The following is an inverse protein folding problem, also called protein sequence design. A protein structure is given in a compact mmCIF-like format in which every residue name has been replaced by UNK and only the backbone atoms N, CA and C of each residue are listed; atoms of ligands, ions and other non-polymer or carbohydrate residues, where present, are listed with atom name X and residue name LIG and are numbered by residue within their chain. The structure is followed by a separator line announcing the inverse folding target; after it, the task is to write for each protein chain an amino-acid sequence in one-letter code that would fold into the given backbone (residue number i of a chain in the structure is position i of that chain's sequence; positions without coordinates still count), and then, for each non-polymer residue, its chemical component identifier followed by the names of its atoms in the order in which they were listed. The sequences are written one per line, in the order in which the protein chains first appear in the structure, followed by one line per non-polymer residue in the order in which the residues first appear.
data_IF_693732406931
#
_entry.id   IF_693732406931
#
_cell.length_a   1.000
_cell.length_b   1.000
_cell.length_c   1.000
_cell.angle_alpha   90.00
_cell.angle_beta   90.00
_cell.angle_gamma   90.00
#
_symmetry.space_group_name_H-M   'P 1'
#
loop_
_entity.id
_entity.type
_entity.pdbx_description
1 polymer ?
#
# COMPACT_ATOMS: atom_id res chain seq x y z
N UNK A 1 69.01 -10.19 43.14
CA UNK A 1 67.96 -9.45 43.11
C UNK A 1 67.74 -8.31 41.77
N UNK A 2 67.38 -8.44 40.54
CA UNK A 2 66.62 -7.12 39.89
C UNK A 2 66.37 -8.49 38.79
N UNK A 3 65.17 -8.87 39.03
CA UNK A 3 64.10 -9.02 37.82
C UNK A 3 63.31 -8.02 37.70
N UNK A 4 63.65 -7.67 36.76
CA UNK A 4 62.41 -5.74 36.11
C UNK A 4 62.82 -5.49 34.88
N UNK A 5 63.24 -6.34 34.36
CA UNK A 5 63.35 -5.91 32.64
C UNK A 5 62.14 -7.01 31.87
N UNK A 6 61.90 -7.60 32.35
CA UNK A 6 60.95 -8.56 31.48
C UNK A 6 59.12 -7.90 31.78
N UNK A 7 59.17 -7.40 32.66
CA UNK A 7 57.48 -6.99 33.04
C UNK A 7 57.01 -5.78 32.24
N UNK A 8 57.78 -5.11 32.09
CA UNK A 8 57.49 -3.84 31.17
C UNK A 8 57.23 -4.41 29.60
N UNK A 9 57.94 -5.39 28.95
CA UNK A 9 57.20 -5.53 27.70
C UNK A 9 56.37 -6.26 27.49
N UNK A 10 55.58 -7.34 28.57
CA UNK A 10 54.71 -7.97 28.73
C UNK A 10 53.13 -7.07 28.84
N UNK A 11 53.62 -5.96 29.62
CA UNK A 11 52.65 -5.15 30.00
C UNK A 11 52.21 -4.37 29.15
N UNK A 12 52.89 -4.10 27.83
CA UNK A 12 52.70 -3.38 26.83
C UNK A 12 52.28 -4.35 25.23
N UNK A 13 51.85 -5.46 25.36
CA UNK A 13 51.78 -6.12 24.38
C UNK A 13 50.19 -6.34 24.46
N UNK A 14 50.20 -6.76 26.18
CA UNK A 14 48.77 -7.14 26.74
C UNK A 14 47.92 -5.92 26.33
N UNK A 15 48.60 -4.27 26.69
CA UNK A 15 47.18 -3.35 26.90
C UNK A 15 46.88 -3.19 25.41
N UNK A 16 48.15 -3.85 24.27
CA UNK A 16 47.76 -3.35 22.86
C UNK A 16 46.71 -4.50 22.44
N UNK A 17 46.48 -5.82 22.92
CA UNK A 17 45.65 -6.55 22.52
C UNK A 17 44.37 -6.36 23.28
N UNK A 18 44.22 -5.76 24.16
CA UNK A 18 43.09 -5.85 24.99
C UNK A 18 42.50 -3.93 23.65
N UNK A 19 43.26 -3.30 23.34
CA UNK A 19 42.79 -2.23 22.85
C UNK A 19 42.34 -2.56 21.04
N UNK A 20 42.78 -3.63 20.54
CA UNK A 20 42.42 -4.58 19.84
C UNK A 20 41.21 -4.99 20.00
N UNK A 21 41.18 -5.45 20.79
CA UNK A 21 39.93 -6.71 21.25
C UNK A 21 38.68 -5.70 21.39
N UNK A 22 38.79 -3.91 22.05
CA UNK A 22 38.21 -3.20 22.11
C UNK A 22 37.70 -2.36 21.21
N UNK A 23 38.63 -1.92 20.44
CA UNK A 23 38.11 -1.85 18.61
C UNK A 23 37.42 -2.89 18.06
N UNK A 24 38.15 -4.32 18.24
CA UNK A 24 36.99 -5.31 17.30
C UNK A 24 35.41 -5.14 17.62
N UNK A 25 35.64 -5.81 19.43
CA UNK A 25 34.22 -5.21 19.84
C UNK A 25 33.19 -3.87 19.57
N UNK A 26 34.14 -2.66 19.25
CA UNK A 26 33.58 -1.74 18.85
C UNK A 26 33.13 -1.33 17.32
N UNK A 27 33.83 -2.26 16.50
CA UNK A 27 33.35 -2.01 14.92
C UNK A 27 32.56 -3.74 14.60
N UNK A 28 32.62 -4.39 15.72
CA UNK A 28 31.29 -5.09 15.90
C UNK A 28 30.21 -4.58 16.45
N UNK A 29 30.44 -3.88 17.32
CA UNK A 29 29.25 -2.62 17.72
C UNK A 29 28.83 -1.63 16.98
N UNK A 30 29.63 -1.34 15.87
CA UNK A 30 29.01 0.01 14.69
C UNK A 30 28.11 -1.11 13.92
N UNK A 31 27.39 -1.87 14.40
CA UNK A 31 26.09 -2.08 14.28
C UNK A 31 24.83 -1.32 14.18
N UNK A 32 24.26 -1.62 13.01
CA UNK A 32 23.08 -1.56 12.53
C UNK A 32 23.17 -2.85 12.24
N UNK A 33 22.03 -3.26 12.76
CA UNK A 33 21.74 -4.80 11.68
C UNK A 33 21.78 -4.86 10.46
N UNK A 34 22.19 -5.12 9.93
CA UNK A 34 22.20 -4.75 8.42
C UNK A 34 20.97 -5.87 7.83
N UNK A 35 19.45 -4.15 7.35
CA UNK A 35 19.19 -5.12 6.61
C UNK A 35 19.12 -5.72 4.95
N UNK A 36 19.37 -7.18 5.38
CA UNK A 36 20.04 -7.50 3.80
C UNK A 36 19.05 -8.24 2.94
N UNK A 37 19.17 -7.70 1.41
CA UNK A 37 18.64 -7.91 0.42
C UNK A 37 18.20 -9.64 0.01
N UNK A 38 17.16 -10.26 0.20
CA UNK A 38 16.85 -11.73 0.45
C UNK A 38 16.25 -12.17 -1.07
N UNK A 39 15.35 -11.23 -1.62
CA UNK A 39 14.52 -11.44 -3.47
C UNK A 39 14.53 -10.15 -4.08
N UNK A 40 14.85 -10.78 -5.24
CA UNK A 40 14.59 -9.61 -6.22
C UNK A 40 13.33 -10.19 -6.63
N UNK A 41 12.05 -9.87 -7.66
CA UNK A 41 11.10 -10.34 -8.53
C UNK A 41 10.47 -9.08 -9.03
N UNK A 42 10.85 -9.33 -10.52
CA UNK A 42 10.37 -8.42 -11.48
C UNK A 42 9.20 -9.01 -12.33
N UNK A 43 8.22 -8.34 -12.41
CA UNK A 43 6.81 -8.58 -13.23
C UNK A 43 6.72 -7.42 -14.35
N UNK A 44 6.97 -7.80 -15.21
CA UNK A 44 6.58 -6.89 -16.58
C UNK A 44 5.54 -7.32 -17.51
N UNK A 45 4.33 -6.11 -17.53
CA UNK A 45 3.30 -6.41 -18.40
C UNK A 45 4.07 -6.58 -19.50
N UNK A 46 3.20 -7.29 -20.57
CA UNK A 46 4.16 -7.58 -21.54
C UNK A 46 3.43 -6.62 -22.81
N UNK A 47 3.99 -6.63 -23.92
CA UNK A 47 3.68 -5.35 -25.00
C UNK A 47 2.02 -5.85 -25.34
N UNK A 48 1.17 -7.27 -24.93
CA UNK A 48 -0.10 -7.97 -25.05
C UNK A 48 -0.54 -7.86 -23.99
N UNK A 49 -0.29 -7.35 -22.88
CA UNK A 49 -1.01 -7.70 -21.42
C UNK A 49 -1.11 -6.44 -20.67
N UNK A 50 -2.20 -6.07 -20.18
CA UNK A 50 -2.13 -5.07 -19.11
C UNK A 50 -2.23 -6.12 -17.31
N UNK A 51 -1.30 -4.73 -16.53
CA UNK A 51 -1.39 -5.69 -15.05
C UNK A 51 -2.03 -4.40 -14.27
N UNK A 52 -2.47 -5.39 -13.21
CA UNK A 52 -3.48 -4.72 -12.50
C UNK A 52 -3.30 -5.29 -11.14
N UNK A 53 -3.28 -4.28 -10.19
CA UNK A 53 -2.88 -4.60 -8.82
C UNK A 53 -4.17 -4.02 -7.93
N UNK A 54 -4.32 -4.02 -6.47
CA UNK A 54 -4.81 -3.38 -5.51
C UNK A 54 -4.23 -1.58 -5.49
N UNK A 55 -4.98 -1.06 -6.33
CA UNK A 55 -4.09 0.28 -6.21
C UNK A 55 -3.90 1.29 -5.13
N UNK A 56 -5.01 1.32 -4.12
CA UNK A 56 -5.30 1.56 -3.07
C UNK A 56 -4.00 1.53 -2.09
N UNK A 57 -3.62 -0.08 -1.99
CA UNK A 57 -1.89 -0.79 -1.33
C UNK A 57 -1.23 0.41 -1.68
N UNK A 58 -1.22 0.80 -3.13
CA UNK A 58 -0.14 1.50 -3.64
C UNK A 58 0.10 3.33 -3.36
N UNK A 59 -1.32 3.93 -3.22
CA UNK A 59 -1.49 5.21 -3.00
C UNK A 59 -2.20 5.62 -1.67
N UNK A 60 -2.85 4.88 -0.96
CA UNK A 60 -3.20 5.63 0.27
C UNK A 60 -2.68 4.48 1.39
N UNK A 61 -1.97 3.88 1.61
CA UNK A 61 -1.41 2.78 2.27
C UNK A 61 -2.26 2.13 2.59
N UNK A 62 -4.07 1.46 1.94
CA UNK A 62 -5.03 0.77 2.74
C UNK A 62 -4.54 -1.07 2.63
N UNK A 63 -4.80 -1.75 3.77
CA UNK A 63 -4.42 -3.16 4.08
C UNK A 63 -2.80 -3.53 3.40
N UNK A 64 -1.91 -3.15 3.31
CA UNK A 64 -0.64 -3.46 3.43
C UNK A 64 -0.23 -5.06 3.70
N UNK A 65 -1.20 -5.84 3.53
CA UNK A 65 -1.16 -7.67 3.18
C UNK A 65 -0.30 -7.41 2.24
N UNK A 66 -0.67 -9.09 1.99
CA UNK A 66 0.29 -9.73 1.08
C UNK A 66 0.31 -9.51 -0.82
N UNK A 67 1.24 -8.61 -1.17
CA UNK A 67 1.24 -8.46 -2.88
C UNK A 67 0.10 -9.37 -3.16
N UNK A 68 -0.87 -9.37 -4.56
CA UNK A 68 -1.73 -10.06 -5.15
C UNK A 68 -2.06 -9.37 -6.36
N UNK A 69 -1.51 -9.65 -7.77
CA UNK A 69 -1.44 -9.30 -8.81
C UNK A 69 -2.49 -9.77 -10.12
N UNK A 70 -3.07 -9.03 -11.24
CA UNK A 70 -3.66 -9.92 -12.25
C UNK A 70 -3.02 -9.56 -13.39
N UNK A 71 -2.85 -10.09 -14.69
CA UNK A 71 -2.48 -9.14 -15.67
C UNK A 71 -3.05 -10.43 -16.66
N UNK A 72 -4.08 -9.49 -17.54
CA UNK A 72 -4.90 -9.96 -18.67
C UNK A 72 -4.81 -9.42 -19.95
N UNK A 73 -5.17 -10.44 -20.96
CA UNK A 73 -4.67 -9.39 -22.62
C UNK A 73 -5.26 -8.22 -22.55
N UNK A 74 -4.41 -7.14 -23.44
CA UNK A 74 -5.11 -6.25 -24.03
C UNK A 74 -6.04 -6.15 -24.46
N UNK A 75 -7.31 -5.35 -24.23
CA UNK A 75 -8.31 -4.98 -24.80
C UNK A 75 -8.43 -4.32 -26.08
N UNK A 76 -8.26 -5.00 -27.15
CA UNK A 76 -8.06 -4.70 -28.45
C UNK A 76 -9.81 -5.28 -28.98
N UNK A 77 -10.22 -5.66 -28.45
CA UNK A 77 -11.75 -6.77 -28.55
C UNK A 77 -13.16 -6.21 -27.73
N UNK A 78 -13.40 -5.27 -28.03
CA UNK A 78 -14.69 -4.61 -27.17
C UNK A 78 -16.04 -5.38 -27.28
N UNK A 79 -15.98 -6.13 -27.85
CA UNK A 79 -16.71 -7.70 -28.37
C UNK A 79 -16.28 -9.13 -27.82
N UNK A 80 -15.34 -9.20 -26.48
CA UNK A 80 -15.26 -10.56 -26.06
C UNK A 80 -16.38 -10.37 -24.78
N UNK A 81 -17.07 -11.69 -24.54
CA UNK A 81 -17.67 -12.13 -23.93
C UNK A 81 -16.98 -12.82 -22.16
N UNK A 82 -15.37 -12.88 -22.22
CA UNK A 82 -14.81 -13.61 -21.67
C UNK A 82 -13.35 -12.77 -21.56
N UNK A 83 -12.65 -12.90 -20.06
CA UNK A 83 -11.29 -12.23 -20.45
C UNK A 83 -10.81 -13.56 -19.83
N UNK A 84 -9.09 -13.97 -20.60
CA UNK A 84 -8.69 -15.36 -19.90
C UNK A 84 -7.32 -14.28 -19.12
N UNK A 85 -7.37 -13.95 -17.88
CA UNK A 85 -6.53 -13.27 -17.22
C UNK A 85 -5.86 -14.21 -16.04
N UNK A 86 -4.48 -14.24 -15.90
CA UNK A 86 -3.60 -14.89 -15.09
C UNK A 86 -3.38 -14.13 -13.33
N UNK A 87 -3.43 -14.67 -12.53
CA UNK A 87 -3.52 -13.90 -11.17
C UNK A 87 -2.44 -14.87 -10.18
N UNK A 88 -1.84 -14.06 -9.78
CA UNK A 88 -0.47 -14.32 -8.87
C UNK A 88 -0.47 -13.46 -7.48
N UNK A 89 0.58 -14.39 -6.60
CA UNK A 89 0.26 -14.00 -5.39
C UNK A 89 2.06 -13.99 -4.84
N UNK A 90 2.95 -13.24 -4.11
CA UNK A 90 3.59 -13.00 -4.08
C UNK A 90 3.69 -13.94 -2.48
N UNK A 91 2.97 -13.94 -2.05
CA UNK A 91 3.44 -15.69 -0.66
C UNK A 91 3.69 -16.85 -1.19
N UNK A 92 3.55 -17.33 -2.83
CA UNK A 92 3.15 -18.17 -3.60
C UNK A 92 3.97 -17.98 -4.78
N UNK A 93 5.53 -17.42 -4.61
CA UNK A 93 6.56 -17.10 -5.72
C UNK A 93 6.46 -18.53 -6.74
N UNK A 94 5.88 -18.15 -8.30
CA UNK A 94 5.84 -18.76 -9.23
C UNK A 94 4.57 -19.61 -9.55
N UNK A 95 3.91 -19.63 -8.50
CA UNK A 95 2.57 -20.02 -9.05
C UNK A 95 1.61 -19.02 -9.20
N UNK A 96 1.00 -19.17 -10.33
CA UNK A 96 0.27 -18.46 -11.30
C UNK A 96 -1.10 -19.40 -11.37
N UNK A 97 -2.37 -19.12 -11.23
CA UNK A 97 -3.67 -19.64 -11.91
C UNK A 97 -4.12 -18.71 -13.16
N UNK A 98 -4.91 -19.23 -14.25
CA UNK A 98 -5.67 -18.67 -15.07
C UNK A 98 -6.79 -18.70 -14.28
N UNK A 99 -7.64 -17.92 -15.11
CA UNK A 99 -8.59 -17.28 -13.75
C UNK A 99 -9.66 -16.44 -15.51
N UNK A 100 -10.99 -17.17 -15.92
CA UNK A 100 -11.33 -16.69 -17.07
C UNK A 100 -12.70 -15.91 -16.30
N UNK A 101 -12.71 -14.82 -16.66
CA UNK A 101 -14.04 -13.47 -16.40
C UNK A 101 -14.97 -13.65 -17.57
N UNK A 102 -16.10 -13.92 -17.08
CA UNK A 102 -17.17 -14.27 -17.57
C UNK A 102 -18.40 -13.44 -18.17
N UNK A 103 -18.66 -12.33 -18.91
CA UNK A 103 -19.66 -11.54 -18.91
C UNK A 103 -21.34 -12.22 -18.99
N UNK A 104 -22.55 -11.52 -18.62
CA UNK A 104 -23.40 -11.63 -18.88
C UNK A 104 -23.35 -11.85 -20.54
N UNK A 105 -24.73 -12.59 -21.41
CA UNK A 105 -24.56 -12.08 -22.55
C UNK A 105 -25.40 -11.00 -23.09
N UNK A 106 -24.81 -10.67 -24.06
CA UNK A 106 -24.81 -8.97 -24.40
C UNK A 106 -23.83 -8.09 -23.44
N UNK A 107 -23.29 -8.13 -22.54
CA UNK A 107 -22.53 -7.23 -21.80
C UNK A 107 -21.35 -7.36 -21.68
N UNK A 108 -20.36 -6.43 -22.15
CA UNK A 108 -19.22 -5.68 -22.86
C UNK A 108 -18.27 -5.70 -21.09
N UNK A 109 -16.89 -5.97 -20.87
CA UNK A 109 -15.58 -5.86 -20.07
C UNK A 109 -15.81 -4.38 -20.20
N UNK A 110 -15.90 -4.13 -18.47
CA UNK A 110 -15.01 -2.69 -18.07
C UNK A 110 -13.62 -3.07 -17.95
N UNK A 111 -12.60 -1.89 -18.49
CA UNK A 111 -11.55 -2.04 -18.28
C UNK A 111 -10.57 -2.06 -17.30
N UNK A 112 -11.36 -1.75 -15.69
CA UNK A 112 -11.24 -1.52 -14.93
C UNK A 112 -10.91 -2.64 -14.02
N UNK A 113 -10.09 -3.41 -13.46
CA UNK A 113 -10.13 -4.54 -12.52
C UNK A 113 -9.36 -4.07 -11.09
N UNK A 114 -9.84 -4.59 -9.80
CA UNK A 114 -8.93 -3.81 -8.67
C UNK A 114 -8.57 -5.82 -7.81
N UNK A 115 -7.41 -5.98 -7.57
CA UNK A 115 -7.15 -7.56 -6.59
C UNK A 115 -6.92 -7.66 -5.36
N UNK A 116 -7.32 -7.65 -4.87
CA UNK A 116 -6.87 -7.80 -3.28
C UNK A 116 -6.60 -9.48 -2.70
N UNK A 117 -5.44 -9.49 -1.77
CA UNK A 117 -5.58 -10.95 -1.36
C UNK A 117 -6.44 -11.12 -0.02
N UNK A 118 -7.01 -11.83 0.29
CA UNK A 118 -8.10 -12.77 1.29
C UNK A 118 -7.75 -13.49 2.20
N UNK A 119 -6.66 -14.07 1.57
CA UNK A 119 -5.88 -15.30 2.87
C UNK A 119 -5.01 -15.76 1.69
N UNK A 120 -3.66 -16.33 3.11
CA UNK A 120 -2.03 -16.74 1.44
C UNK A 120 -2.44 -17.28 0.29
N UNK A 121 -3.39 -18.20 0.28
CA UNK A 121 -3.52 -18.94 -0.83
C UNK A 121 -5.00 -18.18 -1.32
N UNK A 122 -6.14 -17.69 -1.18
CA UNK A 122 -6.99 -17.14 -1.94
C UNK A 122 -6.93 -15.46 -2.31
N UNK A 123 -8.00 -14.65 -3.40
CA UNK A 123 -7.62 -13.44 -3.89
C UNK A 123 -8.77 -13.47 -4.25
N UNK A 124 -9.28 -11.96 -4.62
CA UNK A 124 -10.74 -11.12 -4.90
C UNK A 124 -10.06 -10.41 -5.92
N UNK A 125 -10.85 -10.89 -7.49
CA UNK A 125 -10.78 -10.10 -8.30
C UNK A 125 -11.89 -8.99 -8.52
N UNK A 126 -12.26 -7.61 -8.30
CA UNK A 126 -13.57 -6.65 -8.18
C UNK A 126 -13.19 -6.40 -9.71
N UNK A 127 -14.54 -6.23 -10.56
CA UNK A 127 -14.62 -6.31 -12.12
C UNK A 127 -15.90 -5.52 -12.25
N UNK A 128 -16.16 -5.32 -13.45
CA UNK A 128 -18.15 -5.08 -14.13
C UNK A 128 -17.98 -5.29 -15.76
N UNK A 129 -19.31 -4.83 -15.68
CA UNK A 129 -19.59 -5.70 -17.16
C UNK A 129 -21.22 -4.30 -17.20
N UNK A 130 -20.73 -3.70 -18.75
CA UNK A 130 -21.74 -3.08 -19.00
C UNK A 130 -22.06 -2.92 -20.35
N UNK A 131 -23.69 -2.28 -20.47
CA UNK A 131 -24.68 -2.68 -21.39
C UNK A 131 -23.81 -1.55 -22.71
N UNK A 132 -23.27 -1.79 -23.66
CA UNK A 132 -23.27 -0.84 -24.61
C UNK A 132 -24.33 -0.51 -25.78
N UNK A 133 -25.28 -0.18 -25.07
CA UNK A 133 -26.53 0.73 -26.06
C UNK A 133 -26.52 1.48 -27.03
N UNK A 134 -25.77 1.17 -27.81
CA UNK A 134 -25.08 2.43 -29.20
C UNK A 134 -23.90 2.83 -28.55
N UNK A 135 -22.85 2.69 -30.16
CA UNK A 135 -21.36 3.12 -30.11
C UNK A 135 -21.46 4.69 -30.34
N UNK A 136 -22.67 5.27 -30.84
CA UNK A 136 -22.49 5.68 -32.55
C UNK A 136 -23.66 7.47 -31.68
N UNK A 137 -23.62 7.20 -30.42
CA UNK A 137 -24.71 8.72 -29.70
C UNK A 137 -23.79 9.29 -28.33
N UNK A 138 -24.19 10.45 -28.56
CA UNK A 138 -23.53 11.46 -27.59
C UNK A 138 -23.86 11.36 -26.16
N UNK A 139 -24.56 10.31 -25.59
CA UNK A 139 -25.63 9.81 -24.55
C UNK A 139 -24.89 8.69 -24.25
N UNK A 140 -23.47 8.12 -23.93
CA UNK A 140 -22.98 7.08 -22.78
C UNK A 140 -23.31 7.18 -21.44
N UNK A 141 -24.47 8.06 -20.99
CA UNK A 141 -24.88 8.33 -19.17
C UNK A 141 -25.93 7.12 -19.08
N UNK A 142 -26.27 6.40 -19.72
CA UNK A 142 -27.60 5.81 -19.45
C UNK A 142 -26.73 3.51 -19.59
N UNK A 143 -26.09 3.01 -19.99
CA UNK A 143 -25.26 2.02 -20.10
C UNK A 143 -25.48 1.86 -18.53
N UNK A 144 -26.30 0.62 -17.91
CA UNK A 144 -26.42 -0.17 -16.84
C UNK A 144 -24.90 -1.18 -16.90
N UNK A 145 -24.36 -1.03 -15.75
CA UNK A 145 -23.08 -1.81 -15.03
C UNK A 145 -23.74 -2.58 -13.72
N UNK A 146 -23.34 -3.56 -14.27
CA UNK A 146 -22.82 -4.71 -12.80
C UNK A 146 -22.00 -4.64 -12.57
N UNK A 147 -21.53 -4.82 -11.37
CA UNK A 147 -20.53 -4.96 -10.36
C UNK A 147 -20.10 -6.44 -10.00
N UNK A 148 -19.05 -7.05 -10.27
CA UNK A 148 -19.03 -8.60 -10.48
C UNK A 148 -17.56 -8.26 -9.26
N UNK A 149 -17.46 -9.35 -8.72
CA UNK A 149 -16.29 -10.06 -7.94
C UNK A 149 -16.00 -11.59 -8.38
N UNK A 150 -14.54 -11.75 -8.08
CA UNK A 150 -14.58 -13.39 -8.49
C UNK A 150 -13.36 -13.81 -7.38
N UNK A 151 -13.36 -14.94 -5.97
CA UNK A 151 -13.06 -15.36 -5.59
C UNK A 151 -12.56 -16.58 -6.53
N UNK A 152 -11.15 -16.26 -5.81
CA UNK A 152 -9.83 -17.35 -6.48
C UNK A 152 -9.16 -18.24 -5.34
N UNK A 153 -9.44 -19.57 -5.52
CA UNK A 153 -8.03 -20.05 -4.79
C UNK A 153 -6.91 -20.82 -5.48
N UNK A 154 -5.94 -20.18 -4.81
CA UNK A 154 -4.35 -20.27 -5.85
C UNK A 154 -4.55 -21.39 -5.83
N UNK A 155 -4.23 -22.27 -5.00
CA UNK A 155 -3.85 -23.81 -4.57
C UNK A 155 -4.57 -24.97 -5.65
N UNK A 156 -5.18 -24.44 -5.32
CA UNK A 156 -7.03 -25.30 -6.73
C UNK A 156 -6.92 -24.63 -7.81
N UNK A 157 -6.36 -23.47 -8.08
CA UNK A 157 -6.85 -23.06 -9.53
C UNK A 157 -8.61 -22.99 -9.72
N UNK A 158 -8.84 -23.13 -8.96
CA UNK A 158 -10.77 -22.64 -8.41
C UNK A 158 -11.05 -21.20 -8.58
N UNK A 159 -12.20 -20.59 -9.10
CA UNK A 159 -12.89 -19.44 -9.68
C UNK A 159 -13.97 -20.21 -9.31
N UNK A 160 -14.93 -18.33 -8.54
CA UNK A 160 -16.17 -18.79 -8.25
C UNK A 160 -16.42 -17.33 -8.61
N UNK A 161 -17.40 -16.57 -9.55
CA UNK A 161 -17.86 -15.25 -9.99
C UNK A 161 -19.29 -15.16 -9.58
N UNK A 162 -19.38 -13.94 -8.99
CA UNK A 162 -20.95 -13.64 -8.06
C UNK A 162 -20.85 -11.97 -8.36
N UNK A 163 -22.11 -11.93 -8.53
CA UNK A 163 -22.81 -10.25 -8.76
C UNK A 163 -23.07 -9.54 -6.66
N UNK A 164 -22.56 -8.10 -7.48
CA UNK A 164 -22.56 -7.39 -5.91
C UNK A 164 -24.05 -7.09 -5.83
N UNK A 165 -24.35 -6.19 -7.04
CA UNK A 165 -25.54 -5.65 -7.38
C UNK A 165 -25.96 -5.32 -8.79
N UNK A 166 -27.34 -5.02 -8.35
CA UNK A 166 -27.76 -5.00 -9.93
C UNK A 166 -27.17 -3.23 -10.32
N UNK A 167 -27.99 -2.77 -11.43
CA UNK A 167 -27.42 -2.09 -12.57
C UNK A 167 -27.06 -0.16 -11.51
N UNK A 168 -25.85 0.06 -12.11
CA UNK A 168 -25.60 1.54 -11.82
C UNK A 168 -25.55 2.45 -13.48
N UNK A 169 -25.68 3.54 -13.57
CA UNK A 169 -25.03 4.17 -14.41
C UNK A 169 -23.99 4.45 -14.68
N UNK A 170 -22.85 4.46 -16.07
CA UNK A 170 -21.97 4.73 -16.60
C UNK A 170 -21.06 5.59 -15.78
N UNK A 171 -21.30 6.79 -15.57
CA UNK A 171 -20.41 7.77 -15.25
C UNK A 171 -19.94 7.09 -13.95
N UNK A 172 -20.91 6.63 -13.04
CA UNK A 172 -21.03 6.44 -11.74
C UNK A 172 -20.16 4.88 -11.14
N UNK A 173 -20.14 4.30 -12.50
CA UNK A 173 -19.51 3.02 -12.48
C UNK A 173 -17.64 3.63 -11.98
N UNK A 174 -17.10 3.95 -12.93
CA UNK A 174 -15.14 3.90 -12.38
C UNK A 174 -15.15 4.49 -11.53
N UNK A 175 -15.74 5.54 -11.14
CA UNK A 175 -15.65 5.98 -9.51
C UNK A 175 -15.50 5.22 -8.75
N UNK A 176 -17.05 4.40 -9.06
CA UNK A 176 -17.56 3.37 -7.68
C UNK A 176 -16.25 2.32 -7.49
N UNK A 177 -16.08 1.29 -8.95
CA UNK A 177 -14.93 0.76 -8.28
C UNK A 177 -13.69 1.38 -7.78
N UNK A 178 -13.28 2.68 -8.63
CA UNK A 178 -11.89 3.03 -8.01
C UNK A 178 -11.85 3.05 -6.87
N UNK A 179 -13.31 3.90 -6.40
CA UNK A 179 -13.14 4.56 -5.06
C UNK A 179 -14.05 3.14 -3.69
N UNK A 180 -14.45 1.97 -4.24
CA UNK A 180 -14.45 1.08 -3.48
C UNK A 180 -13.77 0.66 -2.68
N UNK A 181 -13.88 0.39 -1.17
CA UNK A 181 -13.12 0.12 0.39
C UNK A 181 -13.41 -1.16 0.73
N UNK A 182 -12.24 -1.61 0.93
CA UNK A 182 -11.90 -2.75 1.78
C UNK A 182 -11.47 -3.11 2.87
N UNK A 183 -12.21 -4.19 3.93
CA UNK A 183 -11.83 -4.75 4.74
C UNK A 183 -11.87 -6.02 4.27
N UNK A 184 -10.94 -6.71 4.78
CA UNK A 184 -10.45 -7.98 4.96
C UNK A 184 -9.92 -8.65 6.32
N UNK A 185 -10.69 -10.05 6.41
CA UNK A 185 -10.88 -10.89 7.50
C UNK A 185 -9.98 -12.09 6.88
N UNK A 186 -9.23 -13.09 8.14
CA UNK A 186 -8.71 -14.15 7.98
C UNK A 186 -10.16 -15.24 6.78
N UNK A 187 -11.07 -15.08 6.47
CA UNK A 187 -12.43 -16.35 5.75
C UNK A 187 -13.31 -15.14 5.61
N UNK A 188 -13.22 -13.68 5.18
CA UNK A 188 -14.16 -13.14 4.69
C UNK A 188 -13.34 -12.07 4.06
N UNK A 189 -14.40 -10.99 3.82
CA UNK A 189 -14.05 -9.47 3.62
C UNK A 189 -15.11 -8.82 3.47
N UNK A 190 -15.49 -7.62 3.36
CA UNK A 190 -16.42 -6.25 3.44
C UNK A 190 -15.64 -5.72 1.66
N UNK A 191 -17.05 -5.44 1.43
CA UNK A 191 -16.91 -4.27 -0.12
C UNK A 191 -18.00 -3.19 0.87
N UNK A 192 -17.02 -2.23 -0.05
CA UNK A 192 -17.92 -0.84 0.43
C UNK A 192 -18.08 -0.11 -0.47
N UNK A 193 -18.99 0.32 -1.31
CA UNK A 193 -19.43 1.55 -2.27
C UNK A 193 -20.02 2.38 -2.14
N UNK A 194 -20.17 3.23 -3.28
CA UNK A 194 -21.24 4.39 -3.09
C UNK A 194 -22.63 3.82 -3.39
N UNK A 195 -23.89 4.35 -2.43
CA UNK A 195 -24.88 4.24 -2.92
C UNK A 195 -25.63 4.61 -4.14
N UNK A 196 -26.34 3.52 -5.25
CA UNK A 196 -27.16 4.42 -6.75
C UNK A 196 -27.51 5.09 -6.09
N UNK A 197 -28.61 5.34 -5.88
CA UNK A 197 -29.72 6.06 -5.74
C UNK A 197 -29.60 7.49 -4.61
N UNK A 198 -28.47 7.32 -3.66
CA UNK A 198 -27.58 8.74 -2.97
C UNK A 198 -26.72 8.41 -2.60
N UNK A 199 -25.77 9.10 -3.21
CA UNK A 199 -24.59 8.42 -3.53
C UNK A 199 -23.96 9.71 -2.17
N UNK A 200 -24.88 10.00 -1.46
CA UNK A 200 -24.51 11.08 0.13
C UNK A 200 -23.86 9.52 0.64
N UNK A 201 -24.77 8.16 0.62
CA UNK A 201 -24.31 7.24 1.11
C UNK A 201 -23.38 6.22 1.09
N UNK A 202 -22.98 5.72 1.92
CA UNK A 202 -21.76 4.19 1.42
C UNK A 202 -23.25 3.26 1.96
N UNK A 203 -22.96 2.24 1.40
CA UNK A 203 -23.56 1.08 0.94
C UNK A 203 -22.10 0.00 1.54
N UNK A 204 -22.58 -1.43 2.82
CA UNK A 204 -21.69 -2.48 3.14
C UNK A 204 -21.89 -3.57 2.58
N UNK A 205 -21.27 -4.57 2.19
CA UNK A 205 -21.57 -6.37 2.18
C UNK A 205 -20.31 -6.92 2.76
N UNK A 206 -21.41 -7.57 3.64
CA UNK A 206 -19.80 -9.00 3.73
C UNK A 206 -20.23 -10.28 3.32
N UNK A 207 -19.20 -10.59 2.84
CA UNK A 207 -18.88 -11.65 2.06
C UNK A 207 -17.86 -12.63 2.74
N UNK A 208 -18.40 -13.67 2.54
CA UNK A 208 -18.11 -14.77 3.38
C UNK A 208 -16.47 -15.26 2.12
N UNK A 209 -15.53 -16.47 2.58
CA UNK A 209 -14.49 -17.19 2.00
C UNK A 209 -14.49 -17.61 0.97
N UNK A 210 -15.95 -17.89 0.40
CA UNK A 210 -16.77 -18.75 -0.69
C UNK A 210 -17.22 -17.45 -1.85
N UNK A 211 -17.23 -16.98 -1.39
CA UNK A 211 -17.96 -15.89 -2.11
C UNK A 211 -19.32 -15.37 -2.11
N UNK A 212 -19.94 -15.73 -0.76
CA UNK A 212 -21.76 -15.39 -0.58
C UNK A 212 -21.90 -14.61 -0.03
N UNK A 213 -22.72 -12.83 -0.41
CA UNK A 213 -22.90 -12.67 0.47
C UNK A 213 -23.88 -12.55 1.87
N UNK A 214 -23.07 -12.58 3.12
CA UNK A 214 -23.73 -12.68 4.55
C UNK A 214 -24.36 -11.84 4.82
N UNK A 215 -23.84 -10.55 4.81
CA UNK A 215 -24.76 -9.41 5.67
C UNK A 215 -24.84 -8.74 4.23
N UNK A 216 -25.82 -7.79 4.15
CA UNK A 216 -26.34 -6.53 3.49
C UNK A 216 -26.30 -4.88 3.78
N UNK A 217 -25.94 -3.97 4.42
CA UNK A 217 -26.24 -2.90 5.15
C UNK A 217 -25.90 -1.29 4.07
N UNK A 218 -27.33 -0.86 3.92
CA UNK A 218 -28.13 -0.12 2.50
C UNK A 218 -29.00 0.77 2.35
N UNK A 219 -28.82 2.03 3.25
CA UNK A 219 -27.95 2.08 3.23
C UNK A 219 -27.11 1.99 4.78
N UNK A 220 -25.43 2.41 4.69
CA UNK A 220 -24.86 2.22 6.03
C UNK A 220 -24.71 3.64 6.80
N UNK A 221 -23.99 3.70 6.24
CA UNK A 221 -23.47 5.47 6.77
C UNK A 221 -23.37 6.36 5.29
N UNK A 222 -23.33 7.80 6.10
CA UNK A 222 -22.80 8.99 5.42
C UNK A 222 -21.72 9.00 5.07
N UNK A 223 -21.49 9.24 3.80
CA UNK A 223 -20.15 9.21 2.80
C UNK A 223 -19.09 10.28 3.76
N UNK A 224 -18.45 9.61 4.18
CA UNK A 224 -17.14 11.29 4.46
C UNK A 224 -16.47 11.64 3.60
N UNK A 225 -16.39 13.26 4.31
CA UNK A 225 -15.92 14.14 2.91
C UNK A 225 -14.06 13.69 2.36
N UNK A 226 -14.17 12.37 2.61
CA UNK A 226 -12.60 12.11 2.78
C UNK A 226 -11.95 11.32 1.49
N UNK A 227 -10.64 11.30 1.18
CA UNK A 227 -10.49 10.31 -0.10
C UNK A 227 -9.84 9.24 0.98
N UNK A 228 -9.73 9.20 2.57
CA UNK A 228 -8.74 8.21 3.13
C UNK A 228 -9.98 7.67 3.86
N UNK A 229 -10.10 5.94 3.68
CA UNK A 229 -10.92 5.74 4.24
C UNK A 229 -10.76 4.24 4.06
N UNK A 230 -9.87 4.05 5.43
CA UNK A 230 -9.47 2.49 5.86
C UNK A 230 -10.00 1.68 7.02
N UNK A 231 -9.87 0.27 7.13
CA UNK A 231 -10.37 -0.21 7.48
C UNK A 231 -9.36 -0.61 8.96
N UNK A 232 -9.35 -0.45 10.37
CA UNK A 232 -8.77 -0.82 11.31
C UNK A 232 -8.76 -2.44 12.22
N UNK A 233 -8.54 -3.14 11.95
CA UNK A 233 -8.15 -4.60 12.43
C UNK A 233 -7.72 -4.99 13.12
N UNK A 234 -8.07 -5.59 14.56
CA UNK A 234 -7.28 -6.66 15.38
C UNK A 234 -7.72 -8.27 15.53
N UNK A 235 -7.02 -8.63 14.87
CA UNK A 235 -6.93 -9.92 14.50
C UNK A 235 -8.24 -10.12 13.45
N UNK A 236 -9.15 -10.79 13.28
CA UNK A 236 -10.05 -10.95 12.87
C UNK A 236 -11.20 -10.19 13.20
N UNK A 237 -11.31 -9.16 14.00
CA UNK A 237 -12.49 -7.94 14.33
C UNK A 237 -11.92 -6.90 13.40
N UNK A 238 -12.99 -6.32 12.70
CA UNK A 238 -12.88 -5.22 12.89
C UNK A 238 -13.46 -3.67 14.05
N UNK A 239 -12.01 -2.87 14.18
CA UNK A 239 -12.52 -1.95 15.35
C UNK A 239 -13.32 -0.44 15.04
N UNK A 240 -13.16 -0.19 13.69
CA UNK A 240 -13.12 1.15 13.10
C UNK A 240 -12.68 1.37 12.09
N UNK A 241 -12.78 2.63 11.31
CA UNK A 241 -12.52 3.01 9.93
C UNK A 241 -11.64 4.42 9.97
N UNK A 242 -10.71 4.19 10.21
CA UNK A 242 -10.29 6.08 9.67
C UNK A 242 -10.39 6.83 8.59
N UNK A 243 -10.36 7.78 8.62
CA UNK A 243 -11.31 9.02 7.93
C UNK A 243 -10.53 10.17 8.13
N UNK A 244 -9.81 11.25 7.00
CA UNK A 244 -9.61 12.41 6.98
C UNK A 244 -10.66 13.58 6.84
N UNK A 245 -10.88 14.80 7.63
CA UNK A 245 -11.60 15.48 7.43
C UNK A 245 -10.84 16.65 7.68
N UNK A 246 -11.00 18.07 6.42
CA UNK A 246 -10.85 19.37 6.28
C UNK A 246 -11.36 20.04 7.47
N UNK A 247 -10.42 20.50 8.37
CA UNK A 247 -10.54 21.02 9.48
C UNK A 247 -10.90 22.55 9.60
N UNK A 248 -11.08 23.42 9.63
CA UNK A 248 -11.06 24.95 9.52
C UNK A 248 -9.21 25.33 9.44
N UNK A 249 -8.96 26.95 8.41
CA UNK A 249 -8.30 27.41 8.69
C UNK A 249 -6.96 26.37 7.87
N UNK A 250 -7.40 25.37 7.03
CA UNK A 250 -6.64 24.50 6.36
C UNK A 250 -5.69 23.33 7.26
N UNK A 251 -6.32 23.36 7.94
CA UNK A 251 -6.01 21.86 9.05
C UNK A 251 -6.77 20.27 8.72
N UNK A 252 -5.44 19.41 8.55
CA UNK A 252 -5.88 17.69 8.60
C UNK A 252 -6.12 17.34 9.71
N UNK A 253 -7.52 16.31 9.68
CA UNK A 253 -8.04 16.05 10.57
C UNK A 253 -7.60 14.26 10.47
N UNK A 254 -7.56 13.36 11.02
CA UNK A 254 -7.57 11.72 11.21
C UNK A 254 -8.65 11.66 12.22
N UNK A 255 -9.38 10.97 11.70
CA UNK A 255 -10.62 10.29 12.85
C UNK A 255 -10.43 8.97 12.72
N UNK A 256 -10.84 8.51 13.86
CA UNK A 256 -11.30 7.08 13.66
C UNK A 256 -12.92 6.78 13.85
N UNK A 257 -13.24 6.18 13.22
CA UNK A 257 -15.09 5.92 13.07
C UNK A 257 -15.05 4.53 14.06
N UNK A 258 -15.46 4.34 14.74
CA UNK A 258 -15.42 3.33 15.80
C UNK A 258 -16.73 2.60 15.41
N UNK A 259 -16.32 0.80 14.53
CA UNK A 259 -17.75 0.07 14.44
C UNK A 259 -18.34 -0.31 15.58
N UNK A 260 -18.36 -0.47 16.83
CA UNK A 260 -18.82 -0.89 17.95
C UNK A 260 -19.93 -0.21 18.16
N UNK A 261 -19.53 1.49 18.25
CA UNK A 261 -20.04 2.05 19.18
C UNK A 261 -21.11 3.09 18.68
N UNK A 262 -22.09 2.09 17.46
CA UNK A 262 -22.38 2.96 17.04
C UNK A 262 -22.29 4.30 15.85
N UNK A 263 -20.95 4.10 15.43
CA UNK A 263 -20.12 5.43 14.46
C UNK A 263 -19.94 6.29 15.11
N UNK A 264 -19.69 6.29 16.62
CA UNK A 264 -19.05 7.86 17.20
C UNK A 264 -17.39 7.84 16.58
N UNK A 265 -17.21 8.91 16.31
CA UNK A 265 -15.67 9.67 15.93
C UNK A 265 -14.71 9.80 16.92
N UNK A 266 -13.77 9.07 17.09
CA UNK A 266 -12.70 9.59 17.79
C UNK A 266 -11.06 10.37 17.30
N UNK A 267 -10.88 11.89 17.15
CA UNK A 267 -10.23 12.17 16.50
C UNK A 267 -8.43 11.84 17.06
N UNK A 268 -7.73 11.01 16.28
CA UNK A 268 -6.32 10.89 16.71
C UNK A 268 -5.24 11.69 16.40
N UNK A 269 -5.51 12.22 15.20
CA UNK A 269 -4.61 13.42 15.23
C UNK A 269 -5.05 14.58 14.10
N UNK A 270 -4.35 15.83 14.53
CA UNK A 270 -4.73 17.16 13.81
C UNK A 270 -3.32 17.99 13.47
N UNK A 271 -3.48 18.44 12.58
CA UNK A 271 -2.03 18.94 12.04
C UNK A 271 -2.12 20.20 10.69
N UNK A 272 -1.35 21.14 10.39
CA UNK A 272 -1.83 21.92 9.47
C UNK A 272 -1.55 21.38 8.08
N UNK A 273 -2.28 21.68 6.55
CA UNK A 273 -2.19 21.08 5.32
C UNK A 273 -0.89 21.93 4.50
N UNK A 274 -0.84 22.77 4.67
CA UNK A 274 0.78 23.93 4.51
C UNK A 274 1.87 23.10 4.25
N UNK A 275 2.03 22.11 5.20
CA UNK A 275 3.50 21.80 5.89
C UNK A 275 3.50 20.49 5.21
N UNK A 276 2.82 19.52 4.36
CA UNK A 276 2.95 18.70 4.55
C UNK A 276 2.98 18.10 2.99
N UNK A 277 4.18 17.37 2.50
CA UNK A 277 3.65 17.01 1.00
C UNK A 277 3.15 15.46 0.63
N UNK A 278 3.72 14.89 1.75
CA UNK A 278 3.38 13.26 1.68
C UNK A 278 3.08 12.57 3.15
N UNK A 279 1.99 11.72 2.75
CA UNK A 279 1.58 11.08 4.27
C UNK A 279 1.35 9.88 3.40
N UNK A 280 1.50 8.21 4.74
CA UNK A 280 0.90 7.37 4.25
C UNK A 280 0.27 6.73 6.28
N UNK A 281 -0.35 5.71 6.17
CA UNK A 281 -0.73 4.99 6.99
C UNK A 281 -0.51 3.82 6.54
N UNK A 282 -0.62 3.34 8.15
CA UNK A 282 -0.07 1.23 8.41
C UNK A 282 -1.34 1.13 9.44
N UNK A 283 -2.05 0.28 9.28
CA UNK A 283 -3.15 -0.31 10.29
C UNK A 283 -2.63 -1.97 10.30
N UNK A 284 -1.01 -1.87 10.26
CA UNK A 284 -0.67 -3.27 10.04
C UNK A 284 -0.43 -3.76 11.80
N UNK A 285 -0.25 -5.20 12.03
CA UNK A 285 -0.56 -5.44 13.43
C UNK A 285 -0.42 -4.90 14.83
N UNK A 286 -2.21 -4.20 14.96
CA UNK A 286 -2.83 -4.24 15.50
C UNK A 286 -2.39 -2.51 16.50
N UNK A 287 -1.93 -1.94 15.15
CA UNK A 287 -1.64 -0.30 15.92
C UNK A 287 -2.07 0.82 14.29
N UNK A 288 -1.96 1.57 14.62
CA UNK A 288 -2.20 3.01 13.61
C UNK A 288 -1.43 3.54 13.40
N UNK A 289 -0.37 3.69 12.58
CA UNK A 289 0.83 4.57 12.33
C UNK A 289 0.65 5.28 11.30
N UNK A 290 1.09 6.71 11.72
CA UNK A 290 1.04 7.59 10.56
C UNK A 290 2.30 8.64 10.55
N UNK A 291 2.93 8.59 9.16
CA UNK A 291 4.50 9.16 8.61
C UNK A 291 3.66 10.23 7.46
N UNK A 292 4.37 11.14 8.39
CA UNK A 292 3.96 12.45 7.24
C UNK A 292 5.28 12.94 7.34
N UNK A 293 5.52 13.53 5.90
CA UNK A 293 6.91 14.28 5.57
C UNK A 293 6.17 16.34 4.96
N UNK A 294 6.89 16.75 6.08
CA UNK A 294 6.78 18.42 5.77
C UNK A 294 8.49 18.53 4.77
N UNK A 295 8.38 19.56 3.81
CA UNK A 295 9.36 20.62 3.35
C UNK A 295 9.55 21.66 4.17
N UNK A 296 10.87 21.58 4.68
CA UNK A 296 11.09 22.55 6.04
C UNK A 296 12.15 23.69 4.31
N UNK A 297 11.53 24.89 4.21
CA UNK A 297 12.43 25.31 2.63
C UNK A 297 13.13 26.51 3.77
N UNK A 298 14.10 26.29 3.42
CA UNK A 298 15.16 26.91 4.12
C UNK A 298 16.11 28.06 3.10
N UNK A 299 15.29 29.51 3.39
CA UNK A 299 15.69 30.57 2.31
C UNK A 299 16.88 31.06 2.31
N UNK A 300 17.97 31.04 3.32
CA UNK A 300 19.36 31.40 3.32
C UNK A 300 20.16 30.42 2.79
N UNK A 301 20.09 29.29 3.25
CA UNK A 301 20.65 27.80 2.23
C UNK A 301 20.38 27.78 1.18
N UNK A 302 19.40 28.00 0.57
CA UNK A 302 18.40 27.55 -0.31
C UNK A 302 18.43 25.70 -0.39
N UNK A 303 18.14 25.65 0.55
CA UNK A 303 17.96 24.20 0.44
C UNK A 303 17.13 23.55 0.88
N UNK A 304 16.14 22.57 0.65
CA UNK A 304 14.97 22.15 1.39
C UNK A 304 15.25 20.87 1.99
N UNK A 305 15.38 21.09 3.23
CA UNK A 305 15.26 19.58 4.76
C UNK A 305 13.77 18.79 4.34
N UNK A 306 13.73 17.77 4.10
CA UNK A 306 12.42 16.77 4.54
C UNK A 306 12.86 16.61 6.06
N UNK A 307 11.98 16.81 6.58
CA UNK A 307 11.49 16.19 8.27
C UNK A 307 10.27 15.40 8.29
N UNK A 308 10.61 14.15 8.26
CA UNK A 308 9.48 13.30 8.28
C UNK A 308 8.64 13.00 10.08
N UNK A 309 7.84 13.07 10.31
CA UNK A 309 7.30 13.02 11.60
C UNK A 309 5.97 11.48 11.80
N UNK A 310 6.66 10.75 12.49
CA UNK A 310 5.83 9.35 12.81
C UNK A 310 5.04 9.10 13.76
N UNK A 311 4.02 8.84 13.74
CA UNK A 311 2.90 8.52 15.41
C UNK A 311 2.31 7.34 14.90
N UNK A 312 2.12 6.26 16.17
CA UNK A 312 1.90 5.55 16.08
C UNK A 312 0.74 5.14 17.33
N UNK A 313 -0.45 5.19 17.29
CA UNK A 313 -1.36 4.91 18.18
C UNK A 313 -1.72 3.25 18.40
N UNK A 314 -1.98 2.72 19.33
CA UNK A 314 -2.96 1.46 19.78
C UNK A 314 -4.49 1.44 18.87
N UNK A 315 -4.95 0.53 18.74
CA UNK A 315 -6.47 -0.15 18.25
C UNK A 315 -7.40 0.80 18.69
N UNK A 316 -7.18 1.24 20.34
CA UNK A 316 -7.76 2.13 20.92
C UNK A 316 -7.67 3.98 20.18
N UNK A 317 -6.94 4.20 19.71
CA UNK A 317 -6.31 5.34 19.42
C UNK A 317 -5.59 5.76 21.01
N UNK A 318 -5.08 5.07 21.50
CA UNK A 318 -3.77 5.92 22.49
C UNK A 318 -3.20 6.05 21.80
N UNK A 319 -1.95 7.03 22.17
CA UNK A 319 -1.14 7.20 21.39
C UNK A 319 0.12 6.74 22.07
N UNK A 320 0.79 5.99 21.33
CA UNK A 320 2.21 4.74 21.41
C UNK A 320 3.87 5.59 21.26
N UNK A 321 4.11 6.21 20.29
CA UNK A 321 5.08 6.67 19.90
C UNK A 321 4.77 8.23 18.79
N UNK A 322 5.51 9.13 19.15
CA UNK A 322 5.52 10.55 18.62
C UNK A 322 7.00 10.53 18.20
N UNK A 323 7.17 10.86 17.05
CA UNK A 323 9.14 10.81 16.63
C UNK A 323 9.19 11.39 15.61
N UNK A 324 10.25 12.61 15.45
CA UNK A 324 10.40 13.16 14.46
C UNK A 324 11.82 13.27 13.93
N UNK A 325 12.34 12.72 12.92
CA UNK A 325 13.65 12.98 12.33
C UNK A 325 14.33 13.97 11.42
N UNK A 326 15.30 14.41 10.51
CA UNK A 326 15.13 14.72 9.43
C UNK A 326 16.12 13.56 8.41
N UNK A 327 15.57 13.75 7.29
CA UNK A 327 15.88 13.06 6.42
C UNK A 327 17.32 13.66 5.44
N UNK A 328 18.04 12.49 4.60
CA UNK A 328 19.13 13.16 3.82
C UNK A 328 18.96 13.62 2.51
N UNK A 329 17.69 13.01 2.14
CA UNK A 329 17.29 13.16 1.10
C UNK A 329 16.32 14.33 1.00
N UNK A 330 15.59 15.08 -0.04
CA UNK A 330 14.02 15.61 -0.40
C UNK A 330 13.47 14.38 -0.36
N UNK A 331 12.48 13.96 0.26
CA UNK A 331 11.24 13.10 0.52
C UNK A 331 10.13 13.20 -0.69
N UNK A 332 9.94 12.30 -1.95
CA UNK A 332 9.33 12.18 -2.71
C UNK A 332 8.28 11.19 -2.40
N UNK A 333 8.93 9.92 -1.92
CA UNK A 333 7.93 8.22 -1.42
C UNK A 333 8.51 8.58 0.15
N UNK A 334 7.18 8.19 0.55
CA UNK A 334 7.14 7.72 2.31
C UNK A 334 5.80 6.36 2.10
N UNK A 335 6.58 5.62 2.76
CA UNK A 335 5.81 4.46 2.93
C UNK A 335 6.10 3.76 4.28
N UNK A 336 5.60 3.34 4.92
CA UNK A 336 5.27 2.98 6.40
C UNK A 336 4.68 1.60 6.38
N UNK A 337 5.02 0.67 7.78
CA UNK A 337 4.40 -0.49 7.85
C UNK A 337 4.90 -0.63 9.30
N UNK A 338 4.16 -0.83 10.18
CA UNK A 338 4.07 -1.17 11.62
C UNK A 338 4.69 -2.55 12.35
N UNK A 339 4.93 -2.84 13.08
CA UNK A 339 6.19 -4.16 13.45
C UNK A 339 5.18 -4.66 14.66
N UNK A 340 5.66 -6.15 14.41
CA UNK A 340 4.12 -6.63 15.62
C UNK A 340 4.57 -7.51 16.62
N UNK A 341 5.99 -6.53 17.15
CA UNK A 341 6.66 -6.27 18.36
C UNK A 341 6.46 -4.62 18.97
N UNK A 342 5.66 -4.11 17.81
CA UNK A 342 5.96 -2.62 18.33
C UNK A 342 7.03 -2.47 17.18
N UNK A 343 7.06 -0.57 16.93
CA UNK A 343 7.98 0.08 16.15
C UNK A 343 7.55 0.03 14.56
N UNK A 344 8.37 0.48 14.24
CA UNK A 344 7.82 0.45 12.27
C UNK A 344 9.16 -0.15 11.22
N UNK A 345 9.06 -0.03 10.14
CA UNK A 345 9.47 0.18 9.06
C UNK A 345 8.97 1.21 8.29
N UNK A 346 9.95 2.37 7.84
CA UNK A 346 9.91 3.11 6.93
C UNK A 346 10.82 3.26 5.58
N UNK A 347 10.31 3.42 4.86
CA UNK A 347 10.83 3.24 3.37
C UNK A 347 10.51 4.40 2.86
N UNK A 348 12.13 5.77 2.62
CA UNK A 348 11.95 6.60 2.47
C UNK A 348 12.44 6.75 0.97
N UNK A 349 12.05 7.82 -0.31
CA UNK A 349 12.47 7.82 -1.44
C UNK A 349 12.53 9.56 -2.18
N UNK A 350 13.74 9.96 -2.79
CA UNK A 350 13.34 11.05 -3.20
C UNK A 350 15.11 11.72 -3.58
N UNK A 351 14.98 12.29 -3.65
CA UNK A 351 16.37 13.30 -4.41
C UNK A 351 17.60 13.71 -3.53
N UNK A 352 18.77 13.81 -4.01
CA UNK A 352 19.51 14.65 -2.83
C UNK A 352 19.25 16.31 -3.12
N UNK A 353 19.71 16.36 -1.71
CA UNK A 353 19.18 17.73 -1.25
C UNK A 353 19.39 19.12 -2.25
N UNK A 354 20.59 18.56 -3.17
CA UNK A 354 21.45 19.52 -3.94
C UNK A 354 21.31 19.46 -5.55
N UNK A 355 20.35 18.61 -5.74
CA UNK A 355 19.33 17.60 -7.43
C UNK A 355 18.36 18.96 -7.24
N UNK A 356 18.22 19.87 -8.60
CA UNK A 356 16.97 20.56 -9.13
C UNK A 356 15.76 19.30 -9.63
N UNK A 357 16.20 18.32 -10.46
CA UNK A 357 15.54 17.85 -11.46
C UNK A 357 14.96 16.08 -10.64
N UNK A 358 15.71 15.92 -9.75
CA UNK A 358 15.19 13.99 -9.44
C UNK A 358 15.69 13.06 -10.36
N UNK A 359 16.33 13.11 -11.72
CA UNK A 359 16.62 12.38 -12.72
C UNK A 359 16.88 11.24 -12.26
N UNK A 360 17.50 10.79 -11.00
CA UNK A 360 17.75 9.73 -10.06
C UNK A 360 17.46 9.69 -8.71
N UNK A 361 16.34 9.09 -8.32
CA UNK A 361 15.76 8.98 -6.86
C UNK A 361 16.47 7.86 -6.23
N UNK A 362 17.09 8.12 -5.08
CA UNK A 362 17.68 7.30 -4.04
C UNK A 362 16.46 6.92 -2.91
N UNK A 363 16.59 5.57 -2.65
CA UNK A 363 15.85 4.95 -1.41
C UNK A 363 16.62 3.99 -0.38
N UNK A 364 15.58 4.34 1.07
CA UNK A 364 16.43 3.68 1.61
C UNK A 364 15.23 3.41 2.54
N UNK A 365 15.50 2.19 3.02
CA UNK A 365 14.72 1.32 4.41
C UNK A 365 15.16 1.60 5.62
N UNK A 366 14.43 1.91 6.78
CA UNK A 366 14.63 2.15 8.35
C UNK A 366 14.07 1.44 9.11
N UNK A 367 14.35 0.37 10.04
CA UNK A 367 13.35 0.07 10.86
C UNK A 367 13.78 0.59 12.43
N UNK A 368 12.75 1.29 13.01
CA UNK A 368 12.73 1.61 14.06
C UNK A 368 11.75 0.58 15.06
N UNK A 369 12.63 0.39 16.26
CA UNK A 369 11.60 -0.23 17.24
C UNK A 369 10.82 0.96 18.10
N UNK A 370 9.95 -0.25 19.43
CA UNK A 370 9.07 0.62 19.69
C UNK A 370 9.37 2.47 20.56
N UNK A 371 10.41 2.52 20.65
CA UNK A 371 10.74 4.24 21.43
C UNK A 371 11.26 5.08 20.09
N UNK A 372 11.31 4.95 18.88
CA UNK A 372 11.57 5.53 17.74
C UNK A 372 13.14 5.51 17.70
N UNK A 373 13.81 4.35 18.39
CA UNK A 373 15.62 4.32 17.40
C UNK A 373 15.44 3.44 16.83
N UNK A 374 16.62 3.87 15.50
CA UNK A 374 16.92 3.19 14.31
C UNK A 374 17.93 2.31 14.79
N UNK A 375 17.38 0.61 14.66
CA UNK A 375 17.91 -0.35 14.84
C UNK A 375 18.80 -1.61 13.07
N UNK A 376 18.49 -0.74 12.50
CA UNK A 376 18.81 -1.61 11.20
C UNK A 376 18.52 -0.05 9.67
N UNK A 377 19.40 -0.46 9.11
CA UNK A 377 19.19 0.69 7.85
C UNK A 377 19.47 -0.06 6.38
N UNK A 378 19.47 0.07 5.35
CA UNK A 378 19.86 -0.07 4.19
C UNK A 378 19.31 0.97 3.38
N UNK A 379 20.58 1.49 1.84
CA UNK A 379 20.32 2.27 1.17
C UNK A 379 20.24 1.39 -0.06
N UNK A 380 19.49 1.21 -1.13
CA UNK A 380 19.28 0.88 -2.77
C UNK A 380 18.99 1.74 -3.61
N UNK A 381 19.74 1.75 -4.99
CA UNK A 381 19.61 2.52 -5.97
C UNK A 381 17.77 2.39 -6.16
N UNK A 382 17.69 3.94 -7.00
CA UNK A 382 16.47 3.78 -7.74
C UNK A 382 16.46 3.13 -8.46
N UNK A 383 14.95 2.89 -9.47
CA UNK A 383 14.52 1.88 -10.18
C UNK A 383 14.84 2.62 -11.64
N UNK A 384 16.34 2.85 -12.41
CA UNK A 384 16.35 3.38 -13.42
C UNK A 384 15.54 2.55 -14.84
N UNK A 385 14.38 1.81 -14.64
CA UNK A 385 13.44 1.35 -15.58
C UNK A 385 12.63 1.89 -15.92
N UNK A 386 12.07 2.65 -14.58
CA UNK A 386 10.80 3.26 -14.59
C UNK A 386 10.56 4.74 -15.36
N UNK A 387 10.08 4.66 -16.33
CA UNK A 387 9.82 5.94 -17.51
C UNK A 387 8.51 6.82 -17.34
N UNK A 388 7.52 6.35 -16.30
CA UNK A 388 6.57 7.15 -15.72
C UNK A 388 6.47 6.88 -14.34
N UNK A 389 5.34 7.85 -13.77
CA UNK A 389 5.27 7.66 -12.20
C UNK A 389 5.74 6.59 -11.84
N UNK A 390 6.37 6.51 -10.66
CA UNK A 390 6.02 5.20 -9.80
C UNK A 390 5.38 5.27 -8.41
N UNK A 391 4.94 4.35 -7.88
CA UNK A 391 4.22 4.31 -6.58
C UNK A 391 4.58 3.20 -5.94
N UNK A 392 5.10 3.33 -4.42
CA UNK A 392 5.19 2.35 -3.66
C UNK A 392 4.55 1.54 -2.85
N UNK A 393 4.95 0.74 -2.50
CA UNK A 393 4.17 -0.11 -1.46
C UNK A 393 5.13 -1.15 -0.68
N UNK A 394 5.27 -0.85 0.80
CA UNK A 394 5.68 -1.47 1.80
C UNK A 394 4.74 -2.75 2.65
N UNK A 395 5.02 -4.01 3.11
CA UNK A 395 5.08 -5.26 3.42
C UNK A 395 5.70 -6.03 4.02
N UNK A 396 4.75 -7.13 4.91
CA UNK A 396 5.68 -8.35 5.01
C UNK A 396 5.06 -9.25 4.49
N UNK A 397 5.96 -9.83 3.95
CA UNK A 397 5.97 -11.03 2.88
C UNK A 397 5.52 -12.54 4.07
N UNK A 398 6.46 -12.32 5.10
CA UNK A 398 6.79 -13.91 5.64
C UNK A 398 7.61 -12.64 7.32
N UNK A 399 7.03 -13.62 8.48
CA UNK A 399 7.93 -13.00 9.83
C UNK A 399 8.82 -12.75 9.33
N UNK A 400 9.18 -11.05 9.80
CA UNK A 400 11.11 -10.65 9.89
C UNK A 400 11.06 -10.65 8.17
N UNK A 401 10.74 -10.68 7.52
CA UNK A 401 10.72 -10.68 5.78
C UNK A 401 9.81 -9.26 5.19
N UNK A 402 10.79 -8.17 5.21
CA UNK A 402 10.03 -6.73 4.86
C UNK A 402 9.90 -6.84 3.14
N UNK A 403 9.12 -6.17 1.80
CA UNK A 403 9.24 -6.23 0.95
C UNK A 403 9.29 -4.99 0.80
N UNK A 404 9.60 -4.41 -0.10
CA UNK A 404 9.09 -3.52 -0.75
C UNK A 404 8.61 -3.28 -2.34
N UNK A 405 7.44 -3.45 -2.62
CA UNK A 405 7.01 -2.98 -3.65
C UNK A 405 6.69 -1.72 -5.15
N UNK A 406 6.93 -1.74 -5.80
CA UNK A 406 7.78 -0.84 -7.17
C UNK A 406 6.51 -0.87 -7.97
N UNK A 407 5.74 -0.20 -8.07
CA UNK A 407 4.84 -0.21 -9.49
C UNK A 407 5.16 0.94 -10.38
N UNK A 408 5.28 0.80 -11.57
CA UNK A 408 5.69 1.51 -12.61
C UNK A 408 4.39 2.02 -13.65
N UNK A 409 4.00 3.18 -13.80
CA UNK A 409 2.75 3.75 -14.22
C UNK A 409 2.93 4.44 -15.87
N UNK A 410 2.47 4.19 -16.76
CA UNK A 410 3.06 4.71 -17.97
C UNK A 410 2.57 5.75 -18.27
N UNK A 411 3.12 6.90 -19.11
CA UNK A 411 3.04 8.40 -18.84
C UNK A 411 2.23 8.89 -19.98
N UNK A 412 2.66 7.78 -21.30
CA UNK A 412 2.05 8.36 -22.29
C UNK A 412 0.44 8.15 -22.41
N UNK A 413 -0.43 7.72 -21.76
CA UNK A 413 -1.78 7.25 -21.53
C UNK A 413 -2.36 7.90 -21.28
N UNK A 414 -1.64 9.72 -20.70
CA UNK A 414 -3.05 10.77 -20.52
C UNK A 414 -3.27 11.62 -21.54
N UNK A 415 -3.89 11.25 -22.51
CA UNK A 415 -3.87 12.63 -23.40
C UNK A 415 -5.55 12.62 -23.44
N UNK A 416 -6.18 13.54 -23.04
CA UNK A 416 -7.31 14.70 -23.20
C UNK A 416 -8.51 14.44 -23.62
N UNK A 417 -8.87 12.78 -23.82
CA UNK A 417 -10.02 13.02 -23.93
C UNK A 417 -10.17 11.24 -23.04
N UNK A 418 -12.04 11.24 -22.35
CA UNK A 418 -12.17 10.37 -21.84
C UNK A 418 -11.80 10.02 -20.72
N UNK A 419 -12.59 10.18 -19.70
CA UNK A 419 -13.43 9.19 -18.71
C UNK A 419 -12.05 8.04 -18.27
N UNK A 420 -11.64 8.14 -17.26
CA UNK A 420 -10.36 6.99 -16.38
C UNK A 420 -10.70 5.75 -17.06
N UNK A 421 -10.02 5.22 -18.48
CA UNK A 421 -9.51 4.03 -18.48
C UNK A 421 -8.15 3.66 -17.75
N UNK A 422 -8.78 2.44 -17.36
CA UNK A 422 -8.18 1.76 -16.01
C UNK A 422 -6.47 1.81 -16.13
N UNK A 423 -5.89 2.48 -14.84
CA UNK A 423 -4.21 2.71 -15.30
C UNK A 423 -3.74 1.54 -15.12
N UNK A 424 -3.30 1.27 -16.52
CA UNK A 424 -2.41 0.29 -16.56
C UNK A 424 -0.99 0.37 -16.05
N UNK A 425 -0.66 -0.62 -15.09
CA UNK A 425 0.73 -0.30 -14.90
C UNK A 425 1.90 -1.68 -15.83
N UNK A 426 3.18 -0.96 -15.95
CA UNK A 426 4.13 -1.44 -16.88
C UNK A 426 5.27 -2.49 -16.02
N UNK A 427 5.35 -2.43 -14.67
CA UNK A 427 6.21 -3.01 -14.29
C UNK A 427 6.12 -3.32 -12.80
N UNK A 428 6.15 -4.00 -12.56
CA UNK A 428 6.64 -4.81 -10.94
C UNK A 428 7.52 -5.11 -10.18
N UNK A 429 8.21 -4.14 -9.54
CA UNK A 429 9.33 -4.54 -9.14
C UNK A 429 9.10 -4.84 -7.64
N UNK A 430 9.91 -6.02 -6.86
CA UNK A 430 9.51 -6.38 -5.37
C UNK A 430 11.13 -6.50 -5.03
N UNK A 431 11.30 -5.93 -3.82
CA UNK A 431 12.68 -5.94 -3.57
C UNK A 431 12.22 -6.59 -1.82
N UNK A 432 12.55 -7.73 -1.80
CA UNK A 432 12.69 -8.11 -0.30
C UNK A 432 13.54 -8.08 0.64
N UNK A 433 13.95 -7.96 2.11
CA UNK A 433 14.53 -7.66 3.31
C UNK A 433 14.36 -8.48 3.98
N UNK A 434 15.31 -8.76 4.45
CA UNK A 434 15.69 -9.83 5.85
C UNK A 434 16.37 -9.15 7.08
N UNK A 435 15.37 -9.24 8.24
CA UNK A 435 15.94 -9.00 9.57
C UNK A 435 16.62 -9.99 10.20
N UNK A 436 17.99 -10.36 10.07
CA UNK A 436 18.99 -11.72 10.86
C UNK A 436 19.15 -11.17 12.01
N UNK A 437 17.68 -11.00 12.99
CA UNK A 437 17.92 -11.16 14.39
C UNK A 437 17.94 -12.20 14.94
#
# INVERSE_FOLDING_TARGET
MSASSSVNLIMSTLKRLILLAVLCLALTLTNGQLIKLARDTHYEASHKSDLFVDRKSFSLGENKGNLTFVTCPKGYHHHSLEKNCTIGLDTQPGRSCPVTLKTSKSLYFTEYLEVFPLAPAKAVIVWGEFNQTRPDGPNYQSAKILIRYTVVDVNTCKNRQLELQPSLNYTTYLSQVADAKYAVYDDSFEIIIENAEDPKYLNKYKIDGEGNIVLKSVPWIIKPASEVFLPVLVGSKLKGYLHNDNGPEGESRLYMLNADSGGSEKLLLKFRQDLIYYQDISTAHNTIGVARCGHLFNVETNSSNSRVDVVQFDQDGKLKLNTTFNTWIRVQYLELHNLPAGGFILVIGGCSKDEANCDRPEFGIQKFVPDGTVVGSSKFPGIDSCKGPLTLQVFESEPKKYCVAYLCSNAFKFDNLSIVQGKQFVDLLINCYTDDS
#
